data_IF_100585317839
#
_entry.id   IF_100585317839
#
_cell.length_a   1.000
_cell.length_b   1.000
_cell.length_c   1.000
_cell.angle_alpha   90.00
_cell.angle_beta   90.00
_cell.angle_gamma   90.00
#
_symmetry.space_group_name_H-M   'P 1'
#
loop_
_entity.id
_entity.type
_entity.pdbx_description
1 polymer ?
#
# COMPACT_ATOMS: atom_id res chain seq x y z
N UNK A 1 -32.85 -46.75 34.35
CA UNK A 1 -31.77 -46.59 33.50
C UNK A 1 -31.99 -44.97 32.76
N UNK A 2 -31.13 -44.21 32.86
CA UNK A 2 -31.08 -43.34 32.64
C UNK A 2 -29.70 -42.82 32.03
N UNK A 3 -29.53 -42.57 30.58
CA UNK A 3 -27.60 -42.04 29.72
C UNK A 3 -28.15 -40.49 30.08
N UNK A 4 -27.34 -40.03 31.13
CA UNK A 4 -27.00 -38.74 30.57
C UNK A 4 -26.11 -37.98 29.38
N UNK A 5 -26.39 -37.59 28.53
CA UNK A 5 -25.39 -37.32 27.61
C UNK A 5 -24.52 -35.95 27.61
N UNK A 6 -23.40 -36.29 27.70
CA UNK A 6 -22.99 -34.53 27.64
C UNK A 6 -22.33 -34.13 26.43
N UNK A 7 -22.62 -33.21 26.23
CA UNK A 7 -22.05 -32.50 24.77
C UNK A 7 -20.51 -31.98 24.66
N UNK A 8 -19.90 -32.16 24.06
CA UNK A 8 -18.23 -31.96 23.58
C UNK A 8 -18.07 -30.41 23.57
N UNK A 9 -16.76 -29.90 24.12
CA UNK A 9 -16.37 -28.77 23.93
C UNK A 9 -14.92 -28.87 23.02
N UNK A 10 -15.57 -29.03 21.70
CA UNK A 10 -13.88 -29.10 20.91
C UNK A 10 -14.16 -27.77 19.96
N UNK A 11 -14.47 -27.09 19.46
CA UNK A 11 -14.43 -26.24 18.65
C UNK A 11 -14.36 -24.81 18.74
N UNK A 12 -13.60 -24.26 20.17
CA UNK A 12 -13.15 -22.95 20.10
C UNK A 12 -11.35 -23.09 19.94
N UNK A 13 -10.81 -24.25 20.66
CA UNK A 13 -9.72 -24.12 20.65
C UNK A 13 -8.82 -24.46 19.21
N UNK A 14 -9.90 -25.38 18.54
CA UNK A 14 -8.96 -25.63 16.84
C UNK A 14 -9.28 -24.52 16.21
N UNK A 15 -10.12 -23.58 15.99
CA UNK A 15 -10.14 -21.90 15.82
C UNK A 15 -8.81 -21.44 15.99
N UNK A 16 -8.95 -21.03 17.17
CA UNK A 16 -7.65 -20.13 17.59
C UNK A 16 -6.49 -20.36 16.90
N UNK A 17 -6.07 -21.93 17.06
CA UNK A 17 -4.73 -22.56 16.28
C UNK A 17 -5.03 -22.54 14.80
N UNK A 18 -6.10 -22.13 14.37
CA UNK A 18 -5.78 -22.41 13.02
C UNK A 18 -5.89 -20.82 12.61
N UNK A 19 -6.14 -19.67 13.44
CA UNK A 19 -6.05 -18.31 12.86
C UNK A 19 -4.77 -18.09 13.38
N UNK A 20 -3.63 -18.71 14.67
CA UNK A 20 -2.69 -18.19 14.60
C UNK A 20 -1.66 -19.23 13.24
N UNK A 21 -2.10 -20.24 13.06
CA UNK A 21 -1.39 -20.80 12.02
C UNK A 21 -1.22 -20.37 10.49
N UNK A 22 -2.32 -19.60 10.46
CA UNK A 22 -3.22 -18.63 8.90
C UNK A 22 -1.92 -17.76 9.38
N UNK A 23 -1.62 -16.98 10.44
CA UNK A 23 -0.97 -15.55 10.28
C UNK A 23 0.61 -16.07 10.41
N UNK A 24 1.39 -17.12 10.37
CA UNK A 24 2.70 -17.37 10.57
C UNK A 24 3.37 -17.13 9.54
N UNK A 25 4.44 -16.99 9.75
CA UNK A 25 5.25 -16.55 8.57
C UNK A 25 6.00 -18.28 7.67
N UNK A 26 6.06 -18.35 6.39
CA UNK A 26 6.00 -19.14 5.83
C UNK A 26 7.69 -19.08 5.69
N UNK A 27 8.57 -20.37 5.46
CA UNK A 27 10.17 -20.37 5.08
C UNK A 27 10.21 -21.38 4.39
N UNK A 28 10.31 -21.09 3.02
CA UNK A 28 10.37 -22.71 2.00
C UNK A 28 11.63 -22.49 1.90
N UNK A 29 12.31 -23.54 1.90
CA UNK A 29 13.74 -24.30 1.73
C UNK A 29 14.42 -24.79 0.35
N UNK A 30 15.07 -23.62 0.05
CA UNK A 30 15.71 -24.11 -1.70
C UNK A 30 17.50 -24.60 -1.17
N UNK A 31 17.36 -25.77 -1.00
CA UNK A 31 18.73 -26.26 -0.09
C UNK A 31 19.80 -25.83 -1.27
N UNK A 32 19.20 -25.97 -2.42
CA UNK A 32 20.08 -26.09 -3.77
C UNK A 32 20.18 -24.98 -4.77
N UNK A 33 19.73 -24.19 -4.06
CA UNK A 33 19.04 -22.74 -5.31
C UNK A 33 19.06 -23.00 -6.58
N UNK A 34 17.53 -24.10 -6.51
CA UNK A 34 17.45 -24.31 -7.83
C UNK A 34 16.30 -23.61 -8.64
N UNK A 35 16.91 -23.04 -9.75
CA UNK A 35 16.32 -21.70 -11.01
C UNK A 35 14.43 -22.37 -10.85
N UNK A 36 14.08 -23.45 -10.25
CA UNK A 36 12.76 -23.93 -10.75
C UNK A 36 12.08 -23.19 -9.26
N UNK A 37 12.72 -22.91 -7.95
CA UNK A 37 11.66 -22.31 -7.19
C UNK A 37 11.55 -20.42 -7.53
N UNK A 38 12.68 -20.25 -8.03
CA UNK A 38 12.77 -18.68 -8.57
C UNK A 38 11.42 -18.21 -9.98
N UNK A 39 11.42 -19.48 -10.86
CA UNK A 39 10.53 -19.82 -11.69
C UNK A 39 9.26 -19.77 -11.28
N UNK A 40 8.92 -20.80 -10.49
CA UNK A 40 7.67 -21.06 -9.74
C UNK A 40 6.96 -19.79 -9.07
N UNK A 41 7.94 -19.07 -7.93
CA UNK A 41 7.57 -17.64 -7.39
C UNK A 41 7.40 -16.45 -8.78
N UNK A 42 8.22 -16.31 -9.18
CA UNK A 42 7.67 -15.18 -10.61
C UNK A 42 6.72 -15.49 -11.22
N UNK A 43 5.90 -17.08 -11.48
CA UNK A 43 5.04 -17.43 -11.93
C UNK A 43 3.60 -16.94 -11.05
N UNK A 44 3.81 -17.32 -9.94
CA UNK A 44 2.93 -16.99 -8.62
C UNK A 44 2.89 -15.51 -8.66
N UNK A 45 3.46 -14.60 -8.99
CA UNK A 45 3.31 -12.81 -8.83
C UNK A 45 2.33 -12.73 -9.84
N UNK A 46 1.13 -11.90 -9.09
CA UNK A 46 -0.38 -11.98 -10.06
C UNK A 46 -0.59 -10.48 -9.31
N UNK A 47 -0.15 -9.08 -9.24
CA UNK A 47 -0.43 -8.32 -8.16
C UNK A 47 -2.26 -8.21 -8.10
N UNK A 48 -2.68 -8.24 -9.64
CA UNK A 48 -4.07 -8.42 -9.74
C UNK A 48 -5.13 -9.49 -9.17
N UNK A 49 -4.70 -10.31 -8.63
CA UNK A 49 -4.75 -11.33 -8.04
C UNK A 49 -4.68 -11.16 -6.24
N UNK A 50 -3.91 -10.33 -5.52
CA UNK A 50 -3.21 -9.89 -4.52
C UNK A 50 -1.90 -10.87 -4.25
N UNK A 51 -1.14 -11.15 -5.39
CA UNK A 51 0.23 -11.78 -4.78
C UNK A 51 1.39 -11.43 -5.69
N UNK A 52 2.25 -10.12 -4.72
CA UNK A 52 3.41 -9.93 -5.38
C UNK A 52 4.50 -10.97 -5.08
N UNK A 53 5.33 -11.34 -5.88
CA UNK A 53 7.24 -11.63 -5.81
C UNK A 53 8.08 -10.73 -6.05
N UNK A 54 8.69 -10.70 -4.94
CA UNK A 54 9.80 -9.43 -4.86
C UNK A 54 11.38 -10.07 -4.84
N UNK A 55 12.12 -9.98 -5.69
CA UNK A 55 12.87 -10.26 -5.90
C UNK A 55 14.00 -9.18 -5.11
N UNK A 56 14.31 -8.99 -3.82
CA UNK A 56 15.56 -7.99 -3.33
C UNK A 56 16.38 -7.33 -4.20
N UNK A 57 16.50 -6.29 -4.41
CA UNK A 57 18.04 -5.88 -5.12
C UNK A 57 19.17 -6.15 -4.43
N UNK A 58 20.01 -6.96 -5.22
CA UNK A 58 21.11 -7.46 -4.83
C UNK A 58 22.37 -6.25 -4.60
N UNK A 59 22.62 -6.76 -3.20
CA UNK A 59 23.73 -5.22 -2.40
C UNK A 59 23.32 -4.32 -2.06
N UNK A 60 21.99 -4.20 -2.46
CA UNK A 60 21.38 -2.73 -1.43
C UNK A 60 21.30 -2.47 -0.37
N UNK A 61 22.29 -2.27 0.65
CA UNK A 61 22.31 -2.16 2.06
C UNK A 61 21.51 -0.79 2.91
N UNK A 62 20.79 -0.01 1.98
CA UNK A 62 20.10 1.13 2.25
C UNK A 62 19.20 0.97 2.92
N UNK A 63 18.95 1.32 3.93
CA UNK A 63 18.05 0.93 4.70
C UNK A 63 16.39 1.31 4.08
N UNK A 64 16.10 1.92 3.21
CA UNK A 64 14.75 1.60 2.56
C UNK A 64 14.77 0.96 1.57
N UNK A 65 15.69 0.54 1.13
CA UNK A 65 15.75 -0.32 -0.07
C UNK A 65 15.01 -1.05 -0.39
N UNK A 66 14.58 -1.93 0.37
CA UNK A 66 13.70 -2.61 0.25
C UNK A 66 12.06 -3.00 0.19
N UNK A 67 12.08 -1.62 1.20
CA UNK A 67 10.01 -0.83 0.80
C UNK A 67 10.27 -0.25 -0.62
N UNK A 68 11.29 0.23 -1.04
CA UNK A 68 11.43 0.38 -2.21
C UNK A 68 11.11 -0.54 -3.14
N UNK A 69 11.94 -1.67 -3.32
CA UNK A 69 11.87 -2.93 -4.06
C UNK A 69 10.31 -3.45 -3.52
N UNK A 70 9.77 -3.27 -2.67
CA UNK A 70 7.98 -3.71 -2.66
C UNK A 70 7.64 -2.95 -3.66
N UNK A 71 7.88 -1.67 -3.63
CA UNK A 71 6.63 -0.34 -4.09
C UNK A 71 6.69 -0.74 -5.85
N UNK A 72 8.13 -1.39 -6.05
CA UNK A 72 8.76 -1.68 -7.36
C UNK A 72 7.76 -2.77 -8.03
N UNK A 73 7.67 -3.64 -7.51
CA UNK A 73 7.14 -5.35 -7.44
C UNK A 73 5.18 -4.75 -7.11
N UNK A 74 5.07 -3.99 -6.53
CA UNK A 74 3.69 -3.51 -6.50
C UNK A 74 3.45 -2.78 -7.97
N UNK A 75 4.46 -2.65 -9.22
CA UNK A 75 4.31 -1.95 -10.19
C UNK A 75 4.40 -0.14 -10.02
N UNK A 76 4.57 0.10 -8.49
CA UNK A 76 4.69 1.91 -7.84
C UNK A 76 6.22 2.17 -8.72
N UNK A 77 5.96 3.57 -9.19
CA UNK A 77 7.21 3.95 -9.74
C UNK A 77 6.96 5.11 -8.33
N UNK A 78 8.03 4.90 -8.09
CA UNK A 78 9.00 5.94 -6.73
C UNK A 78 9.86 6.89 -7.66
N UNK A 79 10.48 8.06 -7.60
CA UNK A 79 10.95 8.86 -8.43
C UNK A 79 12.59 8.29 -8.01
N UNK A 80 12.93 8.58 -9.42
CA UNK A 80 14.31 7.73 -9.91
C UNK A 80 15.47 7.94 -8.65
N UNK A 81 16.12 6.87 -8.60
CA UNK A 81 17.09 6.79 -7.63
C UNK A 81 18.52 7.48 -8.27
N UNK A 82 18.94 8.83 -8.07
CA UNK A 82 19.82 9.67 -9.04
C UNK A 82 20.28 10.77 -8.01
N UNK A 83 21.09 11.41 -8.84
CA UNK A 83 22.09 12.77 -8.11
C UNK A 83 21.03 14.02 -8.21
N UNK A 84 19.73 13.53 -8.88
CA UNK A 84 19.35 15.02 -8.86
C UNK A 84 18.10 15.25 -8.60
N UNK A 85 18.26 14.54 -6.85
CA UNK A 85 17.18 14.78 -6.06
C UNK A 85 17.14 15.89 -5.61
N UNK A 86 16.09 16.74 -5.40
CA UNK A 86 16.15 18.14 -4.43
C UNK A 86 16.96 18.26 -3.33
N UNK A 87 18.18 19.32 -3.23
CA UNK A 87 18.97 19.40 -2.64
C UNK A 87 18.83 19.94 -1.29
N UNK A 88 17.36 19.58 -0.96
CA UNK A 88 17.23 19.97 0.45
C UNK A 88 16.90 18.35 0.70
N UNK A 89 18.11 17.50 1.39
CA UNK A 89 17.85 16.44 1.54
C UNK A 89 17.25 16.09 2.95
N UNK A 90 15.93 15.27 3.07
CA UNK A 90 16.21 14.68 4.08
C UNK A 90 16.89 13.38 3.95
N UNK A 91 17.67 12.79 5.26
CA UNK A 91 18.74 11.87 5.51
C UNK A 91 18.14 10.83 4.83
N UNK A 92 18.90 9.93 4.23
CA UNK A 92 18.32 8.55 3.82
C UNK A 92 17.73 7.89 5.18
N UNK A 93 17.97 8.27 6.06
CA UNK A 93 17.36 7.64 7.53
C UNK A 93 15.73 7.96 7.22
N UNK A 94 15.80 9.44 7.47
CA UNK A 94 14.78 10.19 7.45
C UNK A 94 13.82 9.79 6.20
N UNK A 95 13.86 8.59 5.18
CA UNK A 95 13.05 8.11 4.14
C UNK A 95 12.37 6.93 4.65
N UNK A 96 13.02 6.18 5.67
CA UNK A 96 12.74 4.98 6.10
C UNK A 96 11.01 4.56 6.51
N UNK A 97 10.64 5.69 7.39
CA UNK A 97 9.34 5.74 7.45
C UNK A 97 8.60 5.71 6.33
N UNK A 98 8.43 7.22 5.92
CA UNK A 98 8.09 7.19 5.03
C UNK A 98 7.76 5.97 3.58
N UNK A 99 8.88 5.45 3.20
CA UNK A 99 9.02 3.96 2.40
C UNK A 99 8.10 3.25 2.60
N UNK A 100 8.16 2.40 4.25
CA UNK A 100 7.81 1.20 4.53
C UNK A 100 6.00 1.87 4.85
N UNK A 101 5.63 3.19 5.13
CA UNK A 101 4.47 3.50 5.40
C UNK A 101 3.71 3.56 3.96
N UNK A 102 4.50 3.92 2.85
CA UNK A 102 4.15 4.12 1.29
C UNK A 102 4.04 2.08 1.02
N UNK A 103 4.54 1.35 1.11
CA UNK A 103 4.90 -0.01 0.75
C UNK A 103 3.35 -0.70 1.29
N UNK A 104 3.30 -0.51 3.07
CA UNK A 104 1.57 -0.83 3.89
C UNK A 104 0.54 0.05 3.03
N UNK A 105 0.66 1.15 2.96
CA UNK A 105 -0.32 1.58 2.24
C UNK A 105 -0.99 0.81 1.04
N UNK A 106 -0.17 0.73 -0.23
CA UNK A 106 -0.35 0.61 -1.48
C UNK A 106 -0.22 -1.40 -1.37
N UNK A 107 -0.04 -2.27 -0.20
CA UNK A 107 -0.39 -3.38 0.01
C UNK A 107 -1.76 -3.57 0.37
N UNK A 108 -2.11 -2.53 1.15
CA UNK A 108 -3.66 -2.25 1.81
C UNK A 108 -4.88 -2.15 0.53
N UNK A 109 -4.28 -0.84 -0.62
CA UNK A 109 -4.86 -0.30 -1.59
C UNK A 109 -5.17 -1.43 -2.16
N UNK A 110 -4.10 -2.36 -2.42
CA UNK A 110 -4.26 -2.75 -3.76
C UNK A 110 -4.95 -4.15 -3.17
N UNK A 111 -5.26 -4.48 -1.80
CA UNK A 111 -5.49 -5.87 -1.57
C UNK A 111 -4.86 -7.13 -1.23
N UNK A 112 -3.23 -6.11 -1.44
CA UNK A 112 -2.39 -7.73 -1.67
C UNK A 112 -1.95 -8.59 -0.82
N UNK A 113 -3.23 -9.28 -0.48
CA UNK A 113 -3.11 -10.78 0.56
C UNK A 113 -1.62 -11.69 0.76
N UNK A 114 -0.82 -11.65 -0.08
CA UNK A 114 0.11 -12.54 -0.13
C UNK A 114 1.36 -11.63 -0.55
N UNK A 115 2.52 -11.51 0.15
CA UNK A 115 3.82 -11.09 -0.36
C UNK A 115 4.75 -12.37 -0.06
N UNK A 116 5.95 -13.13 -1.26
CA UNK A 116 6.75 -13.59 -1.48
C UNK A 116 7.80 -13.10 -1.74
N UNK A 117 8.91 -13.42 -0.82
CA UNK A 117 10.26 -12.50 -0.82
C UNK A 117 11.45 -13.99 -1.61
N UNK A 118 11.56 -13.55 -2.57
CA UNK A 118 13.11 -14.39 -3.10
C UNK A 118 14.13 -14.08 -2.48
N UNK A 119 15.11 -14.82 -2.77
CA UNK A 119 16.65 -14.97 -1.86
C UNK A 119 16.78 -14.13 -0.31
N UNK A 120 15.55 -14.71 0.60
CA UNK A 120 15.89 -14.36 1.75
C UNK A 120 16.79 -14.47 2.85
N UNK A 121 17.39 -15.02 2.37
CA UNK A 121 19.13 -15.14 3.02
C UNK A 121 19.69 -14.33 2.91
N UNK A 122 19.68 -13.32 1.62
CA UNK A 122 20.26 -12.20 1.07
C UNK A 122 20.03 -11.22 2.35
N UNK A 123 19.24 -11.07 2.89
CA UNK A 123 18.71 -10.12 3.45
C UNK A 123 18.86 -9.85 5.07
N UNK A 124 19.34 -8.80 5.66
CA UNK A 124 19.94 -9.06 6.92
C UNK A 124 18.82 -9.06 8.01
N UNK A 125 19.19 -9.36 9.31
CA UNK A 125 18.04 -9.93 10.18
C UNK A 125 17.12 -8.60 10.78
N UNK A 126 17.20 -7.29 10.81
CA UNK A 126 16.58 -6.29 10.54
C UNK A 126 15.83 -5.61 9.47
N UNK A 127 15.69 -6.39 8.07
CA UNK A 127 14.70 -6.14 7.46
C UNK A 127 14.16 -7.43 7.81
N UNK A 128 14.28 -8.87 8.35
CA UNK A 128 12.80 -9.68 8.61
C UNK A 128 11.98 -8.63 9.48
N UNK A 129 12.85 -8.50 10.50
CA UNK A 129 12.00 -7.54 11.43
C UNK A 129 10.86 -6.63 10.93
N UNK A 130 11.72 -5.74 9.96
CA UNK A 130 10.65 -4.73 9.25
C UNK A 130 9.52 -5.70 8.23
N UNK A 131 9.98 -6.68 7.32
CA UNK A 131 8.79 -7.85 6.93
C UNK A 131 7.83 -8.33 7.67
N UNK A 132 8.13 -8.36 9.26
CA UNK A 132 7.68 -9.24 10.22
C UNK A 132 6.36 -8.11 10.74
N UNK A 133 6.92 -6.70 10.81
CA UNK A 133 6.55 -5.44 11.08
C UNK A 133 4.96 -5.40 9.70
N UNK A 134 5.15 -5.33 8.50
CA UNK A 134 4.63 -4.71 7.25
C UNK A 134 3.28 -5.72 7.85
N UNK A 135 4.13 -7.34 7.66
CA UNK A 135 3.08 -8.29 8.12
C UNK A 135 2.12 -8.09 8.59
N UNK A 136 2.39 -7.60 9.98
CA UNK A 136 1.32 -7.30 11.24
C UNK A 136 0.08 -6.06 10.74
N UNK A 137 1.05 -5.03 10.18
CA UNK A 137 0.63 -3.84 9.99
C UNK A 137 -0.65 -3.92 8.97
N UNK A 138 0.05 -4.83 7.93
CA UNK A 138 -0.68 -4.74 6.75
C UNK A 138 -1.96 -6.16 6.64
N UNK A 139 -1.54 -7.20 7.38
CA UNK A 139 -2.21 -8.69 7.81
C UNK A 139 -2.01 -9.79 6.49
N UNK A 140 -0.43 -9.93 5.45
CA UNK A 140 -0.59 -10.66 4.94
C UNK A 140 0.09 -11.95 4.93
N UNK A 141 -0.29 -12.73 4.27
CA UNK A 141 0.76 -13.89 4.09
C UNK A 141 1.89 -13.77 4.00
N UNK A 142 2.91 -14.07 4.86
CA UNK A 142 4.33 -13.75 4.22
C UNK A 142 4.81 -15.11 4.20
N UNK A 143 5.55 -15.29 2.71
CA UNK A 143 6.29 -16.92 2.48
C UNK A 143 7.64 -15.84 1.94
N UNK A 144 8.50 -16.50 2.78
CA UNK A 144 10.57 -16.18 2.63
C UNK A 144 10.87 -17.52 2.01
N UNK A 145 11.69 -17.28 0.85
CA UNK A 145 12.33 -18.64 0.07
C UNK A 145 14.29 -18.25 0.53
N UNK A 146 14.40 -19.56 1.13
CA UNK A 146 15.54 -19.39 1.77
C UNK A 146 16.72 -19.98 0.71
N UNK A 147 17.17 -20.13 -0.13
CA UNK A 147 17.80 -20.59 -1.09
C UNK A 147 19.44 -21.00 -0.71
N UNK A 148 19.34 -21.68 0.71
CA UNK A 148 20.69 -21.89 0.53
C UNK A 148 20.37 -23.07 1.60
N UNK A 149 21.51 -24.36 2.02
CA UNK A 149 21.06 -25.19 3.27
C UNK A 149 20.92 -24.65 4.31
N UNK A 150 19.99 -24.79 4.94
CA UNK A 150 19.42 -24.49 6.76
C UNK A 150 20.99 -24.76 7.60
N UNK A 151 21.45 -23.35 8.22
CA UNK A 151 22.25 -23.26 9.13
C UNK A 151 21.73 -22.35 10.33
N UNK A 152 22.71 -21.83 11.17
CA UNK A 152 22.73 -20.91 12.34
C UNK A 152 21.90 -19.91 11.97
N UNK A 153 22.49 -18.95 10.35
CA UNK A 153 21.57 -18.04 10.38
C UNK A 153 20.53 -17.67 9.99
N UNK A 154 19.73 -18.77 9.19
CA UNK A 154 18.15 -18.89 9.29
C UNK A 154 17.71 -19.09 10.40
N UNK A 155 18.71 -19.75 11.94
CA UNK A 155 17.79 -19.72 12.94
C UNK A 155 18.10 -18.52 13.79
N UNK A 156 18.85 -17.89 13.39
CA UNK A 156 18.97 -16.47 14.16
C UNK A 156 18.08 -15.37 13.61
N UNK A 157 17.38 -15.80 12.16
CA UNK A 157 17.16 -14.70 11.44
C UNK A 157 15.26 -15.03 11.58
N UNK A 158 15.38 -16.50 12.11
CA UNK A 158 13.67 -16.85 12.43
C UNK A 158 13.28 -16.60 13.71
N UNK A 159 14.20 -16.64 14.56
CA UNK A 159 14.25 -15.70 15.95
C UNK A 159 13.50 -14.10 16.12
N UNK A 160 13.91 -13.43 15.26
CA UNK A 160 13.35 -11.88 14.99
C UNK A 160 12.22 -11.87 14.99
N UNK A 161 11.51 -13.26 14.04
CA UNK A 161 9.91 -12.98 13.89
C UNK A 161 9.18 -12.98 14.89
N UNK A 162 8.27 -11.75 15.44
CA UNK A 162 7.58 -12.03 16.89
C UNK A 162 6.05 -12.76 16.35
N UNK A 163 6.24 -13.80 15.02
CA UNK A 163 4.95 -14.55 15.12
C UNK A 163 5.71 -16.18 15.04
N UNK A 164 5.67 -17.01 15.03
CA UNK A 164 6.10 -18.49 14.86
C UNK A 164 5.66 -18.46 13.04
N UNK A 165 7.09 -19.35 12.77
CA UNK A 165 7.14 -20.06 11.48
C UNK A 165 6.81 -20.65 11.07
N UNK A 166 6.16 -21.54 9.83
CA UNK A 166 6.45 -22.63 8.95
C UNK A 166 7.67 -22.78 8.43
N UNK A 167 8.33 -24.00 8.52
CA UNK A 167 8.94 -24.37 7.07
C UNK A 167 8.77 -25.63 6.17
N UNK A 168 8.90 -26.05 5.03
CA UNK A 168 8.52 -26.20 3.89
C UNK A 168 9.76 -26.39 2.99
N UNK A 169 9.88 -27.63 2.79
CA UNK A 169 11.20 -28.01 2.09
C UNK A 169 10.80 -28.87 0.68
N UNK A 170 9.73 -29.40 0.64
CA UNK A 170 9.17 -29.87 -1.00
C UNK A 170 8.89 -29.36 -1.66
N UNK A 171 9.14 -28.71 -2.78
CA UNK A 171 9.14 -28.73 -4.05
C UNK A 171 7.28 -28.44 -4.36
N UNK A 172 6.66 -29.39 -4.67
CA UNK A 172 5.37 -29.23 -5.24
C UNK A 172 4.49 -28.67 -3.75
N UNK A 173 4.93 -29.04 -2.75
CA UNK A 173 4.11 -28.54 -1.72
C UNK A 173 3.96 -27.04 -1.35
N UNK A 174 5.00 -26.48 -1.72
CA UNK A 174 5.48 -25.04 -1.93
C UNK A 174 4.68 -24.37 -2.65
N UNK A 175 5.33 -25.23 -4.21
CA UNK A 175 4.30 -24.45 -5.67
C UNK A 175 3.02 -23.91 -5.03
N UNK A 176 2.39 -24.83 -4.98
CA UNK A 176 1.39 -24.78 -4.69
C UNK A 176 0.68 -23.62 -3.29
N UNK A 177 1.48 -24.13 -2.00
CA UNK A 177 1.62 -22.67 -1.38
C UNK A 177 1.86 -21.24 -1.80
N UNK A 178 2.67 -21.33 -2.81
CA UNK A 178 3.10 -19.77 -3.58
C UNK A 178 1.84 -19.19 -4.30
N UNK A 179 1.06 -20.15 -4.98
CA UNK A 179 -0.72 -19.69 -5.47
C UNK A 179 -1.72 -19.59 -4.42
N UNK A 180 -1.07 -19.59 -3.18
CA UNK A 180 -2.71 -19.19 -2.37
C UNK A 180 -2.51 -18.13 -2.15
N UNK A 181 -4.02 -17.92 -2.07
CA UNK A 181 -4.28 -15.85 -2.13
C UNK A 181 -4.65 -15.89 -0.64
N UNK A 182 -3.81 -14.57 -0.36
CA UNK A 182 -4.01 -14.27 1.19
C UNK A 182 -5.09 -14.26 1.77
N UNK A 183 -5.04 -13.61 2.86
CA UNK A 183 -6.39 -13.51 3.73
C UNK A 183 -6.73 -12.23 3.21
N UNK A 184 -8.17 -12.11 2.60
CA UNK A 184 -9.02 -11.22 2.31
C UNK A 184 -8.70 -9.96 3.33
N UNK A 185 -8.54 -9.09 2.84
CA UNK A 185 -8.29 -7.43 3.47
C UNK A 185 -9.88 -7.20 4.04
N UNK A 186 -9.91 -6.76 5.32
CA UNK A 186 -11.42 -6.72 6.01
C UNK A 186 -11.44 -5.21 5.24
N UNK A 187 -12.06 -5.01 4.39
CA UNK A 187 -12.55 -4.09 3.46
C UNK A 187 -14.06 -4.49 2.35
N UNK A 188 -14.78 -3.31 3.03
CA UNK A 188 -16.12 -3.65 2.42
C UNK A 188 -17.04 -4.85 3.04
N UNK A 189 -17.95 -4.29 4.08
CA UNK A 189 -19.42 -5.32 4.41
C UNK A 189 -19.80 -4.60 3.15
N UNK A 190 -21.15 -5.85 1.76
CA UNK A 190 -21.96 -4.95 1.08
C UNK A 190 -22.74 -4.37 2.11
N UNK A 191 -22.97 -3.25 1.91
CA UNK A 191 -24.47 -2.56 2.62
C UNK A 191 -25.21 -3.51 2.07
N UNK A 192 -25.84 -4.13 2.48
CA UNK A 192 -26.96 -4.27 2.16
C UNK A 192 -28.11 -3.69 2.19
N UNK A 193 -28.87 -2.32 1.73
CA UNK A 193 -29.55 -2.22 1.96
C UNK A 193 -30.55 -2.71 0.48
N UNK A 194 -31.71 -3.41 1.11
CA UNK A 194 -32.89 -4.25 0.34
C UNK A 194 -33.77 -3.31 -0.05
N UNK A 195 -33.62 -2.73 -1.56
CA UNK A 195 -34.38 -1.95 -2.24
C UNK A 195 -34.24 -1.80 -4.02
N UNK A 196 -35.09 -2.14 -4.48
CA UNK A 196 -35.58 -2.42 -5.85
C UNK A 196 -34.82 -1.25 -7.26
N UNK A 197 -33.66 -0.94 -7.23
CA UNK A 197 -33.21 -0.03 -8.01
C UNK A 197 -31.93 -0.84 -8.80
N UNK A 198 -32.01 -1.72 -9.40
CA UNK A 198 -30.85 -2.22 -10.46
C UNK A 198 -30.89 -0.99 -11.85
N UNK A 199 -30.04 -0.69 -11.57
CA UNK A 199 -28.95 -0.19 -13.04
C UNK A 199 -27.62 0.51 -12.64
N UNK A 200 -27.77 1.05 -10.86
CA UNK A 200 -26.55 2.02 -10.65
C UNK A 200 -25.01 1.41 -10.07
N UNK A 201 -25.70 0.45 -9.88
CA UNK A 201 -24.75 -0.36 -8.09
C UNK A 201 -23.30 -0.86 -9.29
N UNK A 202 -23.41 -0.94 -10.57
CA UNK A 202 -21.66 -1.24 -11.05
C UNK A 202 -20.53 -0.44 -11.38
N UNK A 203 -20.70 1.07 -11.49
CA UNK A 203 -20.35 1.88 -11.60
C UNK A 203 -19.04 2.24 -10.48
N UNK A 204 -19.88 2.41 -9.08
CA UNK A 204 -18.94 2.83 -7.91
C UNK A 204 -17.68 2.01 -7.54
N UNK A 205 -18.20 0.25 -7.92
CA UNK A 205 -16.85 -0.61 -7.53
C UNK A 205 -16.11 -0.68 -8.18
N UNK A 206 -16.04 -0.74 -9.63
CA UNK A 206 -15.42 -0.44 -11.24
C UNK A 206 -14.83 0.64 -11.25
N UNK A 207 -15.09 1.85 -10.51
CA UNK A 207 -14.12 3.01 -9.96
C UNK A 207 -13.20 3.10 -9.55
N UNK A 208 -13.55 2.35 -8.59
CA UNK A 208 -12.24 2.10 -6.84
C UNK A 208 -11.35 1.27 -7.47
N UNK A 209 -11.64 0.32 -8.10
CA UNK A 209 -10.67 -0.78 -8.89
C UNK A 209 -9.51 0.08 -9.13
N UNK A 210 -10.44 0.94 -10.36
CA UNK A 210 -9.82 1.84 -11.65
C UNK A 210 -8.65 2.78 -10.81
N UNK A 211 -9.18 2.97 -9.61
CA UNK A 211 -8.25 4.11 -8.82
C UNK A 211 -7.32 3.56 -8.13
N UNK A 212 -7.60 1.96 -7.86
CA UNK A 212 -6.36 1.85 -7.23
C UNK A 212 -5.19 0.83 -8.38
N UNK A 213 -5.91 1.10 -9.37
CA UNK A 213 -4.53 0.39 -10.65
C UNK A 213 -3.69 1.69 -10.32
N UNK A 214 -3.75 2.47 -10.39
CA UNK A 214 -3.16 3.56 -10.33
C UNK A 214 -1.53 4.18 -10.20
N UNK A 215 -0.07 3.83 -11.09
CA UNK A 215 0.59 3.36 -10.65
C UNK A 215 1.16 4.54 -9.83
N UNK A 216 0.75 5.85 -9.89
CA UNK A 216 1.15 6.86 -9.23
C UNK A 216 0.21 7.01 -7.77
N UNK A 217 0.94 7.29 -6.65
CA UNK A 217 0.75 7.64 -6.10
C UNK A 217 -0.17 8.58 -5.49
N UNK A 218 0.16 10.15 -6.28
CA UNK A 218 -0.51 11.10 -6.18
C UNK A 218 -1.74 11.21 -6.99
N UNK A 219 -1.45 10.60 -7.76
CA UNK A 219 -2.34 10.50 -9.12
C UNK A 219 -3.82 9.25 -8.40
N UNK A 220 -3.61 8.76 -7.80
CA UNK A 220 -4.50 7.73 -7.27
C UNK A 220 -4.97 8.12 -6.27
N UNK A 221 -4.08 9.11 -5.42
CA UNK A 221 -4.60 9.96 -4.07
C UNK A 221 -5.32 10.92 -4.04
N UNK A 222 -5.31 11.82 -5.39
CA UNK A 222 -6.51 12.74 -6.25
C UNK A 222 -7.45 12.32 -6.15
N UNK A 223 -7.39 11.64 -6.87
CA UNK A 223 -8.82 10.93 -7.80
C UNK A 223 -9.49 10.11 -6.61
N UNK A 224 -8.72 9.08 -5.29
CA UNK A 224 -9.79 9.21 -4.07
C UNK A 224 -10.35 10.32 -3.57
N UNK A 225 -9.61 11.33 -3.51
CA UNK A 225 -9.99 12.77 -2.96
C UNK A 225 -11.54 13.18 -3.51
N UNK A 226 -11.30 13.71 -4.69
CA UNK A 226 -12.29 13.86 -6.11
C UNK A 226 -13.71 12.80 -6.11
N UNK A 227 -13.33 11.47 -5.92
CA UNK A 227 -14.72 10.49 -5.50
C UNK A 227 -14.75 10.74 -3.94
N UNK A 228 -14.70 11.54 -3.14
CA UNK A 228 -14.61 11.68 -1.65
C UNK A 228 -15.71 13.37 -1.30
N UNK A 229 -15.44 14.12 -2.13
CA UNK A 229 -15.88 15.59 -2.13
C UNK A 229 -17.47 15.43 -2.95
N UNK A 230 -17.50 14.69 -3.90
CA UNK A 230 -18.58 14.88 -4.78
C UNK A 230 -18.34 16.45 -5.48
N UNK A 231 -17.81 17.11 -5.49
CA UNK A 231 -17.30 18.11 -6.13
C UNK A 231 -16.68 18.60 -7.25
N UNK A 232 -16.99 18.93 -8.37
CA UNK A 232 -16.51 19.01 -9.67
C UNK A 232 -15.46 20.34 -9.43
N UNK A 233 -15.23 20.90 -8.23
CA UNK A 233 -13.90 21.94 -7.91
C UNK A 233 -12.79 21.73 -7.62
N UNK A 234 -12.24 21.30 -8.97
CA UNK A 234 -10.19 21.04 -8.95
C UNK A 234 -10.05 22.05 -8.09
N UNK A 235 -10.15 23.40 -8.39
CA UNK A 235 -9.60 24.62 -7.27
C UNK A 235 -9.27 24.18 -5.41
N UNK A 236 -10.23 23.82 -5.43
CA UNK A 236 -10.55 22.96 -3.82
C UNK A 236 -9.54 22.04 -3.39
N UNK A 237 -9.52 21.21 -4.64
CA UNK A 237 -8.57 20.06 -4.17
C UNK A 237 -6.92 20.47 -4.22
N UNK A 238 -6.97 20.99 -5.48
CA UNK A 238 -5.24 22.02 -5.17
C UNK A 238 -5.05 22.60 -4.39
N UNK A 239 -5.97 23.36 -3.57
CA UNK A 239 -5.75 24.00 -1.94
C UNK A 239 -5.35 22.94 -0.94
N UNK A 240 -5.83 21.69 -1.19
CA UNK A 240 -5.46 20.99 -0.23
C UNK A 240 -4.12 21.05 0.72
N UNK A 241 -3.71 21.00 1.51
CA UNK A 241 -2.33 20.47 2.44
C UNK A 241 -1.44 19.60 2.95
N UNK A 242 -0.71 19.06 3.07
CA UNK A 242 -0.47 18.22 4.53
C UNK A 242 -0.57 17.96 4.94
N UNK A 243 -1.02 19.38 5.71
CA UNK A 243 -2.17 19.77 7.50
C UNK A 243 -3.56 19.48 7.50
N UNK A 244 -3.85 19.35 5.79
CA UNK A 244 -5.69 19.77 5.36
C UNK A 244 -5.61 17.75 5.68
N UNK A 245 -4.83 16.60 5.76
CA UNK A 245 -4.87 15.47 6.16
C UNK A 245 -5.21 15.23 7.47
N UNK A 246 -5.89 14.44 7.76
CA UNK A 246 -5.31 13.47 9.16
C UNK A 246 -4.45 12.45 9.28
N UNK A 247 -3.27 12.78 10.60
CA UNK A 247 -2.14 11.81 10.29
C UNK A 247 -2.90 10.33 10.07
N UNK A 248 -3.70 9.93 10.36
CA UNK A 248 -4.30 8.57 10.08
C UNK A 248 -5.58 8.30 8.86
N UNK A 249 -5.17 9.81 8.30
CA UNK A 249 -5.89 9.88 6.49
C UNK A 249 -7.67 9.68 6.77
N UNK A 250 -7.76 9.59 8.33
CA UNK A 250 -9.31 9.40 8.44
C UNK A 250 -10.55 10.68 8.14
N UNK A 251 -9.91 11.35 8.16
CA UNK A 251 -10.46 12.78 7.77
C UNK A 251 -9.57 13.78 6.36
N UNK A 252 -10.08 14.45 5.73
CA UNK A 252 -9.72 15.48 4.69
C UNK A 252 -10.01 16.71 5.08
N UNK A 253 -9.15 17.80 5.46
CA UNK A 253 -9.75 19.02 5.20
C UNK A 253 -9.99 19.59 4.01
N UNK A 254 -11.37 20.30 3.47
CA UNK A 254 -11.19 20.63 1.79
C UNK A 254 -11.58 22.56 2.10
N UNK A 255 -10.83 22.93 1.68
CA UNK A 255 -11.58 24.68 2.07
C UNK A 255 -12.48 25.24 0.79
N UNK A 256 -13.40 26.30 1.66
CA UNK A 256 -14.14 26.62 1.24
C UNK A 256 -13.74 27.44 -0.36
N UNK A 257 -14.69 27.38 -1.15
CA UNK A 257 -14.18 28.62 -2.56
C UNK A 257 -15.10 30.02 -1.94
N UNK A 258 -14.53 31.22 -2.40
CA UNK A 258 -13.23 31.15 -3.17
C UNK A 258 -12.47 31.27 -2.40
N UNK A 259 -11.18 30.36 -2.80
CA UNK A 259 -9.83 29.83 -1.92
C UNK A 259 -9.50 31.44 -1.21
N UNK A 260 -9.59 31.52 0.23
CA UNK A 260 -8.70 32.26 0.67
C UNK A 260 -8.10 31.87 1.63
N UNK A 261 -6.78 32.39 2.03
CA UNK A 261 -5.89 31.63 3.05
C UNK A 261 -6.09 31.79 4.12
N UNK A 262 -7.33 32.46 4.67
CA UNK A 262 -8.07 32.84 6.44
C UNK A 262 -9.56 31.60 5.88
N UNK A 263 -9.84 30.75 4.89
CA UNK A 263 -10.80 30.35 4.43
C UNK A 263 -11.02 29.40 5.29
N UNK A 264 -12.40 28.95 6.41
CA UNK A 264 -12.98 28.18 7.04
C UNK A 264 -12.78 26.84 6.27
N UNK A 265 -12.33 25.70 6.95
CA UNK A 265 -11.93 24.32 6.68
C UNK A 265 -13.12 23.53 6.67
N UNK A 266 -13.85 22.82 6.01
CA UNK A 266 -14.48 21.61 6.06
C UNK A 266 -14.04 20.09 6.50
N UNK A 267 -14.02 19.72 7.40
CA UNK A 267 -13.82 18.02 7.40
C UNK A 267 -14.55 17.39 6.45
N UNK A 268 -14.14 16.23 5.85
CA UNK A 268 -14.64 15.32 5.42
C UNK A 268 -14.01 13.73 6.04
N UNK A 269 -15.16 13.04 6.06
CA UNK A 269 -14.78 11.47 6.75
C UNK A 269 -14.48 11.05 5.69
N UNK A 270 -12.93 9.89 5.52
CA UNK A 270 -12.44 9.28 4.36
C UNK A 270 -13.00 8.03 4.20
N UNK A 271 -13.57 7.39 3.40
CA UNK A 271 -13.71 6.38 3.21
C UNK A 271 -12.76 5.44 3.53
N UNK A 272 -12.74 4.08 4.32
CA UNK A 272 -11.60 3.01 3.94
C UNK A 272 -11.01 2.98 2.91
N UNK A 273 -11.60 2.85 1.72
CA UNK A 273 -11.19 2.08 0.84
C UNK A 273 -10.20 3.35 0.06
N UNK A 274 -10.47 4.98 0.45
CA UNK A 274 -9.30 5.45 0.11
C UNK A 274 -8.33 5.80 0.88
N UNK A 275 -8.26 5.95 2.01
CA UNK A 275 -7.75 5.81 3.29
C UNK A 275 -5.61 5.54 2.86
N UNK A 276 -5.80 4.57 2.52
CA UNK A 276 -4.58 4.08 2.16
C UNK A 276 -3.87 4.93 1.04
N UNK A 277 -4.50 5.07 0.21
CA UNK A 277 -4.14 6.31 -1.19
C UNK A 277 -4.00 7.66 -0.61
N UNK A 278 -4.47 8.34 0.39
CA UNK A 278 -3.96 9.34 0.37
C UNK A 278 -2.74 9.24 1.64
N UNK A 279 -3.01 8.11 2.35
CA UNK A 279 -0.95 7.97 3.65
C UNK A 279 -0.15 7.48 2.26
N UNK A 280 -0.77 6.89 0.87
CA UNK A 280 0.65 6.65 -0.04
C UNK A 280 1.17 8.20 -0.60
N UNK A 281 -0.38 8.91 -0.92
CA UNK A 281 0.18 10.80 -1.43
C UNK A 281 0.68 11.12 -0.38
N UNK A 282 0.62 11.44 0.51
CA UNK A 282 1.21 11.99 1.88
C UNK A 282 3.16 11.48 2.09
N UNK A 283 2.85 10.28 1.94
CA UNK A 283 4.27 9.46 2.31
C UNK A 283 5.07 9.83 0.52
N UNK A 284 4.31 10.24 -0.51
CA UNK A 284 5.15 10.08 -1.32
C UNK A 284 5.65 11.66 -1.42
N UNK A 285 5.41 13.01 -0.66
CA UNK A 285 6.00 13.86 -0.64
C UNK A 285 6.93 13.85 0.77
N UNK A 286 6.99 12.88 1.31
CA UNK A 286 8.03 12.79 2.77
C UNK A 286 9.30 12.23 1.61
N UNK A 287 9.10 11.53 0.79
CA UNK A 287 10.13 10.89 0.02
C UNK A 287 10.76 12.01 -1.04
N UNK A 288 10.20 13.03 -1.11
CA UNK A 288 10.37 13.90 -2.43
C UNK A 288 10.73 14.85 -1.53
N UNK A 289 11.34 14.52 0.23
CA UNK A 289 11.63 15.99 1.02
C UNK A 289 10.69 17.02 1.35
N UNK A 290 9.80 16.63 0.69
CA UNK A 290 8.11 17.63 1.25
C UNK A 290 8.24 17.37 2.44
N UNK A 291 8.08 17.68 3.73
CA UNK A 291 7.54 17.67 4.44
C UNK A 291 6.89 18.59 5.50
N UNK A 292 6.68 19.87 5.01
CA UNK A 292 6.55 21.32 5.21
C UNK A 292 5.07 21.13 5.33
N UNK A 293 3.95 21.17 6.33
CA UNK A 293 2.75 20.77 6.73
C UNK A 293 1.53 22.29 5.60
N UNK A 294 2.54 23.11 4.99
CA UNK A 294 1.82 23.83 4.24
C UNK A 294 1.89 23.58 2.75
N UNK A 295 3.02 22.84 2.80
CA UNK A 295 2.78 21.86 0.55
C UNK A 295 1.43 21.72 0.63
N UNK A 296 1.09 21.61 -0.56
CA UNK A 296 -0.19 21.36 -1.03
C UNK A 296 0.16 20.03 -1.37
N UNK A 297 -0.74 18.97 -1.11
CA UNK A 297 -1.12 17.36 -1.11
C UNK A 297 -1.09 17.20 -2.64
N UNK A 298 -1.44 17.43 -3.39
CA UNK A 298 -1.90 17.22 -4.86
C UNK A 298 -0.86 18.36 -5.76
N UNK A 299 0.14 18.62 -5.06
CA UNK A 299 1.05 19.62 -5.93
C UNK A 299 2.09 18.51 -6.96
N UNK A 300 2.24 19.70 -7.69
CA UNK A 300 3.54 18.79 -8.72
C UNK A 300 2.51 17.31 -9.10
N UNK A 301 1.39 17.14 -8.98
CA UNK A 301 0.51 16.38 -10.11
C UNK A 301 0.45 16.94 -11.34
N UNK A 302 1.91 17.16 -12.28
CA UNK A 302 1.37 17.83 -13.57
C UNK A 302 0.92 16.58 -14.97
N UNK A 303 -0.76 16.96 -14.61
CA UNK A 303 -1.42 16.04 -15.41
C UNK A 303 -1.04 15.94 -16.93
N UNK A 304 -0.33 17.05 -17.71
CA UNK A 304 0.16 16.61 -19.03
C UNK A 304 0.99 16.10 -19.61
N UNK A 305 1.58 15.17 -18.36
CA UNK A 305 1.87 13.71 -19.22
C UNK A 305 1.48 12.50 -19.33
N UNK A 306 0.23 12.07 -18.61
CA UNK A 306 -0.34 10.92 -18.34
C UNK A 306 -1.95 11.18 -19.27
N UNK A 307 -1.72 10.49 -20.29
CA UNK A 307 -2.90 10.29 -21.06
C UNK A 307 -4.19 9.34 -20.65
N UNK A 308 -3.35 8.22 -19.82
CA UNK A 308 -4.34 7.30 -18.84
C UNK A 308 -4.85 8.07 -18.00
N UNK A 309 -4.54 9.19 -17.45
CA UNK A 309 -5.70 9.85 -16.22
C UNK A 309 -6.53 10.29 -17.15
N UNK A 310 -6.84 10.99 -18.06
CA UNK A 310 -7.71 11.61 -18.79
C UNK A 310 -8.48 10.71 -19.10
N UNK A 311 -8.46 9.50 -19.61
CA UNK A 311 -9.09 8.52 -20.17
C UNK A 311 -9.40 7.81 -19.07
N UNK A 312 -9.22 7.42 -18.09
CA UNK A 312 -10.08 7.29 -16.40
C UNK A 312 -10.80 8.00 -16.14
N UNK A 313 -10.48 9.48 -16.02
CA UNK A 313 -11.16 10.36 -15.40
C UNK A 313 -12.60 10.47 -16.25
N UNK A 314 -12.63 10.24 -18.04
CA UNK A 314 -13.38 10.46 -18.86
C UNK A 314 -14.57 9.55 -18.77
N UNK A 315 -13.99 8.40 -18.70
CA UNK A 315 -14.30 6.75 -18.28
C UNK A 315 -15.47 6.68 -17.11
N UNK A 316 -14.73 7.55 -16.76
CA UNK A 316 -15.64 7.52 -15.30
C UNK A 316 -16.56 8.61 -14.84
N UNK A 317 -16.55 9.55 -16.02
CA UNK A 317 -17.62 10.71 -16.19
C UNK A 317 -17.56 11.47 -14.91
N UNK A 318 -16.50 11.70 -14.60
CA UNK A 318 -15.14 12.65 -13.69
C UNK A 318 -14.88 14.31 -14.74
N UNK A 319 -15.57 14.93 -14.92
CA UNK A 319 -15.70 16.18 -15.34
C UNK A 319 -13.67 16.49 -14.90
N UNK A 320 -13.21 16.79 -15.65
CA UNK A 320 -11.54 17.62 -15.45
C UNK A 320 -11.67 18.28 -14.98
N UNK A 321 -11.41 18.32 -13.47
CA UNK A 321 -10.46 19.39 -12.58
C UNK A 321 -9.31 19.66 -13.81
N UNK A 322 -8.78 18.31 -14.50
CA UNK A 322 -7.67 18.05 -15.05
C UNK A 322 -6.66 19.56 -15.26
N UNK A 323 -7.41 20.77 -16.02
CA UNK A 323 -7.57 21.83 -16.49
C UNK A 323 -6.68 22.61 -16.01
N UNK A 324 -7.43 22.98 -14.76
CA UNK A 324 -6.68 23.66 -13.07
C UNK A 324 -5.25 23.38 -12.86
N UNK A 325 -5.52 21.85 -11.98
CA UNK A 325 -4.29 21.43 -11.61
C UNK A 325 -2.73 21.50 -12.58
N UNK A 326 -2.89 21.37 -13.95
CA UNK A 326 -1.74 21.48 -14.72
C UNK A 326 -1.29 22.92 -15.24
N UNK A 327 -0.33 23.83 -14.16
CA UNK A 327 0.33 24.58 -14.37
C UNK A 327 -0.28 25.69 -14.93
N UNK A 328 -0.55 26.68 -13.65
CA UNK A 328 -0.59 28.16 -14.22
C UNK A 328 0.50 28.60 -12.92
N UNK A 329 1.89 28.83 -13.50
CA UNK A 329 2.30 29.69 -12.90
C UNK A 329 2.50 30.83 -11.57
N UNK A 330 0.88 31.53 -11.80
CA UNK A 330 0.43 32.67 -11.34
C UNK A 330 -0.56 32.28 -10.13
N UNK A 331 -0.18 31.59 -9.17
CA UNK A 331 -0.90 31.20 -8.28
C UNK A 331 -0.10 32.22 -7.37
N UNK A 332 -0.51 32.75 -5.98
CA UNK A 332 0.15 33.69 -5.63
C UNK A 332 0.84 32.63 -4.15
N UNK A 333 1.92 33.40 -4.01
CA UNK A 333 2.75 32.18 -3.17
C UNK A 333 2.19 33.53 -2.31
N UNK A 334 1.61 32.67 -0.60
CA UNK A 334 1.75 33.56 0.66
C UNK A 334 2.75 34.50 0.87
N UNK A 335 2.66 35.65 0.72
CA UNK A 335 3.49 36.88 1.40
C UNK A 335 4.03 36.41 2.15
N UNK A 336 5.81 36.25 2.26
CA UNK A 336 6.39 36.20 3.32
C UNK A 336 5.73 37.43 4.66
N UNK A 337 5.80 37.15 5.46
CA UNK A 337 5.48 38.27 6.85
C UNK A 337 6.83 39.07 7.20
N UNK A 338 5.91 40.66 6.68
CA UNK A 338 7.35 41.73 7.10
C UNK A 338 8.53 40.82 8.65
N UNK A 339 9.66 41.16 8.63
CA UNK A 339 10.07 41.07 9.52
C UNK A 339 10.17 41.81 10.50
#
# INVERSE_FOLDING_TARGET
MSRSNIPATRSAASRGRRHTAARAVRIVIDADDHPAWTAAALDAHSPENGRVTLHPSPGSSAPPALAQDILCALGKRLPPRGMDAPRHRASWADMVGPAWTAAASWINAYRTGHLIVLRAHTLTPARWEQLDTLRARTGIHLTLIWHRKPDTRLTEHAARLSTGYQKTDGFDAARDRLREKGPAHPGTRPHTTDGPDTHTRGSGHELIEQVQQIGHPLHAGLLAAQLLSHTDEAEQLAAVRLADLAPDATALALPRLPYRPTSTRHWHSVPTWAQPLLIAARAWHYLNGHHHPSRHLFQHTNLHHHNQLTDILTASGITPAINILTGDPAWPTPATPPR
#
